data_IF_210198259285
#
_entry.id   IF_210198259285
#
_cell.length_a   1.000
_cell.length_b   1.000
_cell.length_c   1.000
_cell.angle_alpha   90.00
_cell.angle_beta   90.00
_cell.angle_gamma   90.00
#
_symmetry.space_group_name_H-M   'P 1'
#
loop_
_entity.id
_entity.type
_entity.pdbx_description
1 polymer ?
#
# COMPACT_ATOMS: atom_id res chain seq x y z
N UNK A 1 -5.66 -50.50 -3.20
CA UNK A 1 -5.23 -50.52 -2.30
C UNK A 1 -4.07 -49.20 -2.20
N UNK A 2 -3.93 -47.63 -2.07
CA UNK A 2 -3.98 -46.98 -0.41
C UNK A 2 -2.63 -47.21 -0.09
N UNK A 3 -2.59 -45.79 0.06
CA UNK A 3 -0.86 -45.23 0.94
C UNK A 3 -1.57 -44.99 2.52
N UNK A 4 -0.32 -45.45 3.51
CA UNK A 4 -0.03 -43.64 3.39
C UNK A 4 0.95 -43.13 4.26
N UNK A 5 1.59 -41.74 4.12
CA UNK A 5 2.38 -41.44 5.31
C UNK A 5 3.75 -41.18 4.79
N UNK A 6 4.70 -40.46 5.40
CA UNK A 6 4.35 -39.21 5.76
C UNK A 6 5.57 -37.87 5.40
N UNK A 7 5.34 -36.57 5.40
CA UNK A 7 6.15 -35.82 5.67
C UNK A 7 7.79 -35.55 5.22
N UNK A 8 7.90 -34.92 4.41
CA UNK A 8 8.28 -33.33 4.75
C UNK A 8 7.89 -31.99 3.67
N UNK A 9 7.27 -31.38 4.19
CA UNK A 9 7.03 -30.52 3.08
C UNK A 9 7.84 -29.36 3.58
N UNK A 10 8.82 -29.07 2.95
CA UNK A 10 9.70 -28.12 3.09
C UNK A 10 9.11 -26.80 2.46
N UNK A 11 8.67 -26.45 3.29
CA UNK A 11 7.83 -24.84 3.05
C UNK A 11 8.86 -23.71 2.73
N UNK A 12 9.38 -24.31 1.08
CA UNK A 12 10.37 -22.57 1.09
C UNK A 12 9.88 -21.17 0.51
N UNK A 13 9.97 -21.14 1.89
CA UNK A 13 9.98 -19.69 2.06
C UNK A 13 11.16 -19.08 2.09
N UNK A 14 12.38 -19.87 2.05
CA UNK A 14 13.65 -18.64 1.54
C UNK A 14 13.83 -19.33 0.33
N UNK A 15 13.36 -19.75 -0.75
CA UNK A 15 14.07 -19.81 -2.02
C UNK A 15 13.39 -18.26 -2.99
N UNK A 16 14.11 -17.02 -2.65
CA UNK A 16 13.90 -15.91 -3.81
C UNK A 16 13.63 -16.25 -5.14
N UNK A 17 12.67 -16.36 -5.50
CA UNK A 17 12.48 -15.95 -6.95
C UNK A 17 12.39 -14.59 -7.78
N UNK A 18 13.56 -14.36 -8.88
CA UNK A 18 13.98 -13.25 -9.51
C UNK A 18 13.13 -13.74 -10.67
N UNK A 19 11.93 -12.92 -11.16
CA UNK A 19 11.03 -13.13 -12.13
C UNK A 19 10.74 -12.48 -12.85
N UNK A 20 11.83 -12.03 -13.95
CA UNK A 20 11.95 -11.26 -15.14
C UNK A 20 10.95 -11.18 -16.23
N UNK A 21 9.90 -10.72 -16.00
CA UNK A 21 8.57 -10.76 -17.32
C UNK A 21 9.09 -10.04 -18.34
N UNK A 22 10.95 -9.71 -18.30
CA UNK A 22 11.42 -9.36 -19.86
C UNK A 22 12.13 -10.65 -20.00
N UNK A 23 12.61 -10.66 -21.46
CA UNK A 23 13.46 -11.56 -21.85
C UNK A 23 15.22 -11.00 -21.64
N UNK A 24 15.97 -12.00 -20.54
CA UNK A 24 16.87 -12.21 -20.03
C UNK A 24 18.24 -11.95 -21.63
N UNK A 25 18.07 -11.60 -22.47
CA UNK A 25 18.77 -11.27 -23.56
C UNK A 25 19.39 -9.93 -23.56
N UNK A 26 20.45 -9.62 -24.02
CA UNK A 26 20.94 -7.79 -24.52
C UNK A 26 20.28 -7.47 -25.92
N UNK A 27 19.39 -6.24 -25.59
CA UNK A 27 19.63 -5.14 -25.37
C UNK A 27 18.48 -5.44 -23.86
N UNK A 28 19.71 -5.51 -22.60
CA UNK A 28 19.03 -4.75 -21.21
C UNK A 28 18.29 -3.68 -20.73
N UNK A 29 18.39 -2.90 -22.11
CA UNK A 29 17.54 -1.50 -22.16
C UNK A 29 17.12 -0.95 -22.92
N UNK A 30 15.86 -0.22 -23.32
CA UNK A 30 15.01 -0.25 -24.44
C UNK A 30 14.12 1.15 -24.15
N UNK A 31 13.59 2.11 -25.11
CA UNK A 31 13.65 3.37 -25.01
C UNK A 31 12.75 3.71 -24.30
N UNK A 32 11.74 2.59 -24.02
CA UNK A 32 10.62 3.06 -23.55
C UNK A 32 10.21 2.59 -21.63
N UNK A 33 11.41 1.77 -21.51
CA UNK A 33 12.05 1.47 -20.42
C UNK A 33 12.31 2.66 -19.25
N UNK A 34 13.34 3.11 -20.19
CA UNK A 34 13.64 4.48 -19.65
C UNK A 34 13.18 5.21 -19.61
N UNK A 35 12.07 5.80 -20.21
CA UNK A 35 10.75 6.56 -20.16
C UNK A 35 10.47 6.46 -19.08
N UNK A 36 9.72 5.01 -18.81
CA UNK A 36 8.93 4.74 -17.63
C UNK A 36 9.75 4.75 -16.36
N UNK A 37 10.93 4.51 -16.13
CA UNK A 37 12.17 4.98 -15.40
C UNK A 37 11.96 6.02 -15.02
N UNK A 38 12.16 7.17 -16.01
CA UNK A 38 12.57 8.61 -15.88
C UNK A 38 10.97 9.09 -15.22
N UNK A 39 9.41 8.76 -15.95
CA UNK A 39 8.01 9.16 -15.49
C UNK A 39 8.26 8.84 -14.00
N UNK A 40 8.10 7.47 -13.39
CA UNK A 40 8.42 7.02 -12.58
C UNK A 40 8.94 7.74 -11.02
N UNK A 41 10.71 8.41 -11.34
CA UNK A 41 11.30 8.82 -10.58
C UNK A 41 10.80 10.31 -10.97
N UNK A 42 10.51 10.88 -11.94
CA UNK A 42 10.16 12.64 -11.66
C UNK A 42 8.70 12.42 -11.33
N UNK A 43 7.89 11.70 -11.38
CA UNK A 43 6.24 12.39 -11.13
C UNK A 43 6.14 11.70 -9.55
N UNK A 44 7.33 10.73 -9.05
CA UNK A 44 7.02 10.79 -7.77
C UNK A 44 7.68 12.00 -6.99
N UNK A 45 8.69 12.04 -7.19
CA UNK A 45 9.74 13.21 -6.45
C UNK A 45 8.61 14.66 -6.60
N UNK A 46 8.18 14.74 -7.92
CA UNK A 46 7.10 16.33 -8.11
C UNK A 46 5.62 15.77 -6.60
N UNK A 47 5.14 14.82 -7.05
CA UNK A 47 4.04 14.45 -5.94
C UNK A 47 4.51 14.79 -4.43
N UNK A 48 5.26 14.18 -4.03
CA UNK A 48 5.96 14.50 -2.59
C UNK A 48 6.28 15.54 -2.76
N UNK A 49 7.15 16.48 -3.12
CA UNK A 49 7.38 17.86 -3.34
C UNK A 49 5.95 18.99 -2.99
N UNK A 50 4.94 18.51 -3.84
CA UNK A 50 3.30 19.08 -4.01
C UNK A 50 2.29 18.59 -2.53
N UNK A 51 2.64 17.06 -2.51
CA UNK A 51 1.87 16.65 -0.97
C UNK A 51 2.69 17.06 0.33
N UNK A 52 3.97 17.96 0.35
CA UNK A 52 4.63 18.47 1.09
C UNK A 52 3.37 19.34 1.92
N UNK A 53 3.13 20.24 0.94
CA UNK A 53 2.85 21.32 1.56
C UNK A 53 1.35 21.46 2.47
N UNK A 54 0.30 20.28 1.97
CA UNK A 54 -0.88 20.00 2.57
C UNK A 54 -0.81 19.21 3.42
N UNK A 55 0.22 18.32 3.52
CA UNK A 55 0.46 17.69 4.75
C UNK A 55 1.46 18.29 6.11
N UNK A 56 2.09 19.32 5.73
CA UNK A 56 2.07 20.21 7.26
C UNK A 56 1.13 20.84 7.60
N UNK A 57 0.34 21.34 6.87
CA UNK A 57 -1.20 22.61 7.10
C UNK A 57 -2.30 21.52 7.86
N UNK A 58 -2.29 20.17 7.26
CA UNK A 58 -3.35 19.47 7.83
C UNK A 58 -2.96 18.80 9.38
N UNK A 59 -1.33 18.81 9.26
CA UNK A 59 -1.13 18.15 10.84
C UNK A 59 -0.57 19.18 12.09
N UNK A 60 -0.74 20.06 11.19
CA UNK A 60 -1.35 21.76 12.30
C UNK A 60 -2.75 21.78 12.57
N UNK A 61 -3.15 21.43 11.44
CA UNK A 61 -4.68 21.70 11.93
C UNK A 61 -5.22 20.35 12.63
N UNK A 62 -4.30 19.72 12.90
CA UNK A 62 -5.03 18.12 13.33
C UNK A 62 -5.74 17.51 12.80
N UNK A 63 -5.96 17.27 11.87
CA UNK A 63 -7.07 16.23 10.73
C UNK A 63 -5.62 15.26 10.49
N UNK A 64 -6.02 13.85 11.44
CA UNK A 64 -5.49 12.93 11.53
C UNK A 64 -5.14 12.01 10.89
N UNK A 65 -6.65 11.53 9.74
CA UNK A 65 -6.89 11.26 8.66
C UNK A 65 -6.56 11.62 7.54
N UNK A 66 -6.69 12.93 7.39
CA UNK A 66 -6.22 13.14 6.33
C UNK A 66 -4.41 13.31 6.47
N UNK A 67 -3.90 14.02 7.60
CA UNK A 67 -2.23 13.69 7.32
C UNK A 67 -1.72 12.36 7.31
N UNK A 68 -2.38 11.51 7.73
CA UNK A 68 -1.83 10.08 7.86
C UNK A 68 -2.06 9.36 6.37
N UNK A 69 -3.49 9.90 5.34
CA UNK A 69 -3.48 9.92 4.09
C UNK A 69 -2.44 10.41 3.42
N UNK A 70 -1.71 11.70 3.36
CA UNK A 70 -0.83 12.04 2.82
C UNK A 70 0.51 10.91 2.83
N UNK A 71 0.86 11.00 4.49
CA UNK A 71 2.08 10.32 4.44
C UNK A 71 1.86 8.82 4.32
N UNK A 72 0.88 8.20 4.11
CA UNK A 72 0.76 7.06 3.17
C UNK A 72 1.19 7.04 1.65
N UNK A 73 0.94 8.42 1.06
CA UNK A 73 1.18 8.30 -0.38
C UNK A 73 2.45 9.04 -0.36
N UNK A 74 3.11 9.49 0.42
CA UNK A 74 4.55 9.87 0.32
C UNK A 74 5.54 9.01 0.49
N UNK A 75 5.27 7.63 1.38
CA UNK A 75 5.51 6.31 1.49
C UNK A 75 5.68 5.66 0.40
N UNK A 76 4.77 5.65 -0.87
CA UNK A 76 3.94 4.96 -1.53
C UNK A 76 5.32 5.59 -2.96
N UNK A 77 5.12 6.56 -3.19
CA UNK A 77 6.14 7.57 -3.82
C UNK A 77 7.81 7.26 -3.54
N UNK A 78 8.13 7.23 -2.31
CA UNK A 78 9.79 6.86 -2.06
C UNK A 78 9.80 5.66 -2.25
N UNK A 79 9.12 4.90 -2.09
CA UNK A 79 8.72 3.14 -2.19
C UNK A 79 9.11 2.86 -3.85
N UNK A 80 8.29 3.78 -4.54
CA UNK A 80 7.83 4.13 -5.94
C UNK A 80 9.63 4.23 -6.64
N UNK A 81 10.12 5.50 -6.14
CA UNK A 81 11.74 5.86 -6.45
C UNK A 81 12.73 4.64 -5.96
N UNK A 82 12.40 4.48 -4.84
CA UNK A 82 13.58 3.13 -4.37
C UNK A 82 13.62 1.94 -5.41
N UNK A 83 12.60 1.29 -5.32
CA UNK A 83 12.13 0.20 -6.46
C UNK A 83 12.78 0.57 -8.12
N UNK A 84 12.21 1.45 -8.56
CA UNK A 84 12.66 1.99 -9.74
C UNK A 84 14.35 2.44 -9.99
N UNK A 85 15.08 3.03 -8.79
CA UNK A 85 16.29 3.12 -9.39
C UNK A 85 17.26 1.89 -8.98
N UNK A 86 16.92 0.94 -8.43
CA UNK A 86 17.66 -0.08 -7.72
C UNK A 86 17.45 -1.48 -9.12
N UNK A 87 15.99 -1.45 -9.31
CA UNK A 87 15.73 -2.89 -10.58
C UNK A 87 15.06 -1.63 -12.31
N UNK A 88 16.25 -1.35 -12.42
CA UNK A 88 16.12 -0.03 -13.75
C UNK A 88 15.89 -0.52 -14.79
N UNK A 89 17.17 -1.55 -14.97
CA UNK A 89 17.21 -2.27 -16.39
C UNK A 89 17.20 -3.65 -16.26
N UNK A 90 17.02 -4.76 -17.07
CA UNK A 90 16.20 -5.99 -17.69
C UNK A 90 17.39 -7.12 -17.01
N UNK A 91 18.71 -6.41 -16.55
CA UNK A 91 19.96 -7.78 -16.62
C UNK A 91 20.01 -8.29 -15.01
N UNK A 92 18.99 -9.25 -15.04
CA UNK A 92 18.47 -9.46 -13.72
C UNK A 92 20.22 -10.57 -13.46
N UNK A 93 21.04 -10.14 -13.65
CA UNK A 93 22.44 -11.65 -13.37
C UNK A 93 23.21 -10.56 -12.53
N UNK A 94 22.72 -8.85 -12.99
CA UNK A 94 23.91 -7.54 -12.18
C UNK A 94 22.61 -7.22 -11.00
N UNK A 95 21.51 -7.58 -10.99
CA UNK A 95 20.80 -7.14 -9.70
C UNK A 95 20.91 -7.30 -8.79
N UNK A 96 20.49 -6.81 -7.29
CA UNK A 96 20.66 -6.46 -5.80
C UNK A 96 19.54 -7.45 -5.97
N UNK A 97 19.40 -8.78 -5.27
CA UNK A 97 18.22 -9.98 -4.51
C UNK A 97 17.21 -9.13 -3.44
N UNK A 98 17.43 -8.21 -3.21
CA UNK A 98 16.79 -7.29 -2.12
C UNK A 98 16.97 -7.75 -0.79
N UNK A 99 17.67 -8.72 -0.67
CA UNK A 99 17.18 -9.03 1.00
C UNK A 99 17.24 -7.93 1.94
N UNK A 100 16.34 -8.66 3.23
CA UNK A 100 16.27 -7.76 4.18
C UNK A 100 15.43 -6.30 3.49
N UNK A 101 15.04 -5.69 2.46
CA UNK A 101 14.09 -4.38 1.79
C UNK A 101 12.99 -5.14 1.30
N UNK A 102 13.28 -5.99 0.78
CA UNK A 102 11.64 -6.66 -0.31
C UNK A 102 10.56 -7.38 1.15
N UNK A 103 11.90 -8.09 2.23
CA UNK A 103 11.43 -8.46 3.55
C UNK A 103 10.39 -7.54 4.58
N UNK A 104 10.97 -6.16 4.16
CA UNK A 104 9.73 -5.10 4.66
C UNK A 104 9.24 -4.22 3.48
N UNK A 105 9.33 -4.09 2.77
CA UNK A 105 8.19 -3.53 1.64
C UNK A 105 7.23 -4.16 1.15
N UNK A 106 7.06 -5.37 0.88
CA UNK A 106 6.01 -6.16 1.09
C UNK A 106 5.03 -5.77 1.80
N UNK A 107 4.85 -6.02 3.25
CA UNK A 107 4.14 -5.03 4.37
C UNK A 107 3.93 -3.97 4.36
N UNK A 108 4.58 -3.24 4.16
CA UNK A 108 4.98 -1.74 4.56
C UNK A 108 3.96 -1.27 2.89
N UNK A 109 4.39 -1.82 1.64
CA UNK A 109 2.87 -1.59 0.50
C UNK A 109 2.04 -2.12 0.92
N UNK A 110 1.19 -3.15 1.72
CA UNK A 110 0.25 -3.42 1.87
C UNK A 110 0.07 -3.14 3.14
N UNK A 111 0.10 -2.53 4.01
CA UNK A 111 -0.06 -1.61 5.17
C UNK A 111 -0.25 -0.43 4.29
N UNK A 112 0.60 0.34 3.60
CA UNK A 112 0.39 1.32 2.93
C UNK A 112 -0.98 1.77 2.25
N UNK A 113 -1.47 0.70 1.44
CA UNK A 113 -2.59 -0.10 0.65
C UNK A 113 -3.79 0.33 1.51
N UNK A 114 -3.80 -0.83 2.73
CA UNK A 114 -4.81 -0.77 3.68
C UNK A 114 -5.34 0.53 4.11
N UNK A 115 -4.18 1.08 4.74
CA UNK A 115 -4.18 3.08 5.25
C UNK A 115 -4.82 3.97 4.24
N UNK A 116 -4.77 3.61 3.16
CA UNK A 116 -4.62 4.66 2.05
C UNK A 116 -6.54 4.52 2.27
N UNK A 117 -6.79 3.34 1.87
CA UNK A 117 -8.63 3.23 1.50
C UNK A 117 -9.61 3.43 3.43
N UNK A 118 -8.89 3.25 4.68
CA UNK A 118 -9.63 3.41 5.47
C UNK A 118 -9.74 4.81 6.14
N UNK A 119 -8.04 5.22 5.83
CA UNK A 119 -8.35 6.90 5.59
C UNK A 119 -9.11 7.63 5.20
N UNK A 120 -9.18 7.42 3.76
CA UNK A 120 -10.48 7.70 2.72
C UNK A 120 -11.66 7.87 3.58
N UNK A 121 -12.12 6.50 3.86
CA UNK A 121 -13.40 6.70 4.30
C UNK A 121 -13.68 7.38 5.71
N UNK A 122 -12.67 7.29 6.60
CA UNK A 122 -12.50 7.89 7.86
C UNK A 122 -12.62 9.78 7.63
N UNK A 123 -12.69 10.36 6.26
CA UNK A 123 -12.42 11.46 6.07
C UNK A 123 -13.46 11.88 5.44
N UNK A 124 -14.33 11.10 4.76
CA UNK A 124 -15.71 11.33 4.19
C UNK A 124 -16.66 11.10 5.52
N UNK A 125 -16.56 10.23 5.90
CA UNK A 125 -16.99 10.29 7.38
C UNK A 125 -17.14 11.01 8.54
N UNK A 126 -16.15 11.81 8.27
CA UNK A 126 -15.46 13.06 8.98
C UNK A 126 -15.86 14.37 8.56
N UNK A 127 -15.90 14.39 7.08
CA UNK A 127 -17.06 15.03 6.35
C UNK A 127 -18.32 15.49 6.85
N UNK A 128 -18.85 14.61 6.42
CA UNK A 128 -20.27 13.91 6.27
C UNK A 128 -20.84 14.13 7.79
N UNK A 129 -20.52 14.10 8.42
CA UNK A 129 -21.10 14.87 10.69
C UNK A 129 -20.32 15.94 10.52
N UNK A 130 -18.88 16.77 9.73
CA UNK A 130 -19.04 18.20 9.79
C UNK A 130 -20.24 19.06 9.20
N UNK A 131 -20.69 18.41 7.87
CA UNK A 131 -22.19 19.25 7.22
C UNK A 131 -22.87 18.90 7.75
N UNK A 132 -23.34 17.91 8.27
CA UNK A 132 -24.76 17.46 8.41
C UNK A 132 -25.03 18.41 10.26
N UNK A 133 -24.19 18.80 10.81
CA UNK A 133 -23.91 19.77 11.92
C UNK A 133 -24.08 21.26 12.05
N UNK A 134 -23.87 21.73 10.67
CA UNK A 134 -24.24 23.02 10.33
C UNK A 134 -23.24 23.79 10.82
N UNK A 135 -22.37 23.51 12.58
CA UNK A 135 -22.12 24.68 13.50
C UNK A 135 -20.75 24.34 13.68
N UNK A 136 -19.92 25.17 13.43
CA UNK A 136 -18.41 25.55 13.65
C UNK A 136 -18.13 25.40 15.45
N UNK A 137 -18.63 24.35 16.00
CA UNK A 137 -18.22 24.35 17.81
C UNK A 137 -16.75 24.41 17.35
N UNK A 138 -15.99 24.86 18.07
CA UNK A 138 -14.66 25.07 18.44
C UNK A 138 -14.08 23.70 19.52
N UNK A 139 -14.10 22.63 18.38
CA UNK A 139 -13.65 21.49 19.54
C UNK A 139 -12.40 21.46 20.59
N UNK A 140 -12.49 21.26 21.56
CA UNK A 140 -11.68 21.28 22.61
C UNK A 140 -10.63 20.36 22.29
N UNK A 141 -9.84 21.02 22.76
CA UNK A 141 -8.70 19.60 22.75
C UNK A 141 -8.58 18.25 23.19
N UNK A 142 -9.40 18.04 24.29
CA UNK A 142 -10.05 16.76 24.84
C UNK A 142 -10.74 16.49 23.69
N UNK A 143 -11.66 16.76 23.08
CA UNK A 143 -12.51 15.87 22.13
C UNK A 143 -11.39 15.91 20.77
N UNK A 144 -10.93 17.26 20.37
CA UNK A 144 -9.85 16.64 19.16
C UNK A 144 -8.96 15.69 19.22
N UNK A 145 -8.30 15.34 20.49
CA UNK A 145 -7.81 13.76 20.84
C UNK A 145 -8.68 12.72 21.13
N UNK A 146 -9.82 12.64 21.44
CA UNK A 146 -10.88 12.03 21.32
C UNK A 146 -10.96 11.20 19.90
N UNK A 147 -11.56 12.27 19.54
CA UNK A 147 -11.74 12.23 17.66
C UNK A 147 -10.83 11.43 16.96
N UNK A 148 -9.40 11.97 17.51
CA UNK A 148 -8.56 11.30 16.64
C UNK A 148 -7.94 9.93 17.24
N UNK A 149 -8.23 9.47 18.17
CA UNK A 149 -8.20 8.38 18.83
C UNK A 149 -8.94 7.23 18.31
N UNK A 150 -10.34 7.86 17.96
CA UNK A 150 -11.53 6.88 17.20
C UNK A 150 -11.06 7.38 15.95
N UNK A 151 -10.74 7.68 15.09
CA UNK A 151 -10.14 7.57 13.71
C UNK A 151 -8.89 6.77 13.57
N UNK A 152 -8.01 6.75 14.61
CA UNK A 152 -6.92 5.58 14.22
C UNK A 152 -7.35 4.32 14.73
N UNK A 153 -8.73 3.88 15.75
CA UNK A 153 -9.39 2.66 15.85
C UNK A 153 -9.96 2.31 15.04
N UNK A 154 -10.21 3.23 13.97
CA UNK A 154 -11.11 3.24 12.48
C UNK A 154 -10.17 2.74 11.44
N UNK A 155 -9.26 3.28 11.47
CA UNK A 155 -7.83 3.19 9.94
C UNK A 155 -7.17 1.49 10.37
N UNK A 156 -6.40 1.49 11.50
CA UNK A 156 -5.61 0.63 12.01
C UNK A 156 -6.02 -0.89 11.72
N UNK A 157 -7.39 -1.40 12.53
CA UNK A 157 -7.71 -3.01 11.78
C UNK A 157 -7.21 -2.96 11.03
N UNK A 158 -7.99 -2.68 9.76
CA UNK A 158 -8.17 -2.99 8.36
C UNK A 158 -6.36 -3.37 7.56
N UNK A 159 -5.53 -2.50 7.94
CA UNK A 159 -4.71 -3.36 7.31
C UNK A 159 -3.56 -3.78 8.52
N UNK A 160 -3.69 -3.93 9.75
CA UNK A 160 -3.08 -5.07 10.65
C UNK A 160 -3.82 -6.38 10.45
N UNK A 161 -5.22 -6.26 9.58
CA UNK A 161 -5.64 -8.03 9.19
C UNK A 161 -5.18 -8.04 8.01
N UNK A 162 -4.75 -6.85 7.12
CA UNK A 162 -3.82 -7.48 6.24
C UNK A 162 -3.04 -8.11 5.78
N UNK A 163 -1.76 -7.26 6.71
CA UNK A 163 -0.36 -7.43 7.51
C UNK A 163 -0.64 -9.26 8.09
N UNK A 164 -1.38 -9.82 8.83
CA UNK A 164 -1.73 -10.96 9.06
C UNK A 164 -1.70 -11.94 8.11
N UNK A 165 -3.22 -11.50 6.84
CA UNK A 165 -3.87 -12.40 6.06
C UNK A 165 -2.18 -12.48 5.47
N UNK A 166 -1.72 -11.55 4.69
CA UNK A 166 -0.33 -12.16 3.74
C UNK A 166 0.72 -13.16 4.35
N UNK A 167 1.20 -12.61 6.00
CA UNK A 167 1.84 -13.64 6.42
C UNK A 167 1.40 -14.87 6.44
N UNK A 168 -0.14 -15.47 6.39
CA UNK A 168 -0.69 -16.71 6.29
C UNK A 168 -0.36 -17.16 4.68
N UNK A 169 -0.71 -16.28 3.70
CA UNK A 169 -0.89 -16.90 2.52
C UNK A 169 -0.10 -16.45 1.51
N UNK A 170 0.96 -15.91 1.68
CA UNK A 170 2.07 -15.82 0.97
C UNK A 170 2.60 -17.12 0.27
N UNK A 171 2.83 -17.59 -0.92
CA UNK A 171 3.40 -18.43 -1.46
C UNK A 171 4.94 -18.51 -1.50
N UNK A 172 5.45 -17.48 -1.53
CA UNK A 172 6.91 -17.09 -1.95
C UNK A 172 7.19 -15.73 -1.63
N UNK A 173 8.48 -15.88 -1.07
CA UNK A 173 8.53 -14.67 0.01
C UNK A 173 8.79 -13.17 -0.41
N UNK A 174 9.02 -13.34 -1.89
CA UNK A 174 9.17 -11.93 -2.73
C UNK A 174 9.44 -12.49 -3.75
N UNK A 175 8.91 -11.58 -5.07
CA UNK A 175 9.33 -11.89 -6.31
C UNK A 175 10.28 -10.31 -6.31
N UNK A 176 10.95 -9.91 -7.28
CA UNK A 176 11.36 -8.79 -7.93
C UNK A 176 11.41 -8.56 -9.65
N UNK A 177 10.92 -7.42 -10.06
CA UNK A 177 10.41 -7.36 -11.51
C UNK A 177 10.72 -5.98 -11.49
N UNK A 178 11.41 -5.48 -13.41
CA UNK A 178 11.89 -4.76 -13.63
C UNK A 178 10.78 -3.34 -13.23
N UNK A 179 11.30 -2.13 -12.99
CA UNK A 179 11.10 -0.59 -12.03
C UNK A 179 9.83 -0.63 -11.40
N UNK A 180 9.19 -2.11 -10.97
CA UNK A 180 7.91 -2.25 -10.03
C UNK A 180 8.21 -2.69 -8.36
N UNK A 181 10.47 -3.07 -8.86
CA UNK A 181 10.98 -3.93 -7.53
C UNK A 181 9.72 -5.03 -6.81
N UNK A 182 10.04 -4.97 -5.69
CA UNK A 182 9.56 -5.72 -4.77
C UNK A 182 7.90 -6.19 -5.12
N UNK A 183 7.49 -7.23 -5.41
CA UNK A 183 5.72 -7.43 -5.53
C UNK A 183 5.67 -9.52 -5.06
N UNK A 184 4.83 -9.57 -4.51
CA UNK A 184 4.56 -11.02 -3.47
C UNK A 184 3.22 -11.70 -4.39
N UNK A 185 3.82 -12.76 -4.41
CA UNK A 185 3.14 -13.61 -4.69
C UNK A 185 2.05 -14.47 -3.83
N UNK A 186 0.82 -14.12 -3.93
CA UNK A 186 -0.10 -14.93 -3.03
C UNK A 186 -0.83 -15.99 -3.18
N UNK A 187 -1.48 -16.40 -2.92
CA UNK A 187 -1.94 -18.51 -3.04
C UNK A 187 -3.29 -18.00 -3.97
N UNK A 188 -3.75 -18.31 -4.95
CA UNK A 188 -4.68 -18.19 -5.67
C UNK A 188 -5.76 -19.17 -4.79
N UNK A 189 -6.49 -18.42 -4.17
CA UNK A 189 -7.42 -19.28 -2.60
C UNK A 189 -8.50 -18.01 -2.77
N UNK A 190 -9.51 -19.08 -2.10
CA UNK A 190 -10.97 -18.38 -1.63
C UNK A 190 -10.63 -17.41 -0.34
N UNK A 191 -9.96 -17.60 0.68
CA UNK A 191 -9.56 -16.75 1.58
C UNK A 191 -8.37 -15.27 1.03
N UNK A 192 -7.82 -15.41 0.02
CA UNK A 192 -7.15 -14.66 -0.70
C UNK A 192 -7.75 -13.23 -1.29
N UNK A 193 -9.12 -13.99 -1.81
CA UNK A 193 -10.09 -13.35 -2.72
C UNK A 193 -11.48 -12.79 -1.79
N UNK A 194 -11.42 -12.99 -0.83
CA UNK A 194 -12.70 -12.22 0.13
C UNK A 194 -11.82 -11.52 1.01
N UNK A 195 -10.70 -11.76 1.35
CA UNK A 195 -10.37 -11.08 2.63
C UNK A 195 -8.85 -9.79 1.80
N UNK A 196 -8.65 -10.18 0.84
CA UNK A 196 -7.24 -9.34 0.01
C UNK A 196 -8.02 -8.83 -1.08
N UNK A 197 -9.19 -8.97 -1.37
CA UNK A 197 -9.31 -8.29 -2.85
C UNK A 197 -10.92 -7.44 -2.84
N UNK A 198 -12.03 -8.49 -2.43
CA UNK A 198 -13.16 -7.55 -1.72
C UNK A 198 -13.12 -6.56 -0.82
N UNK A 199 -12.75 -6.59 0.14
CA UNK A 199 -12.46 -5.46 0.83
C UNK A 199 -12.16 -3.40 0.06
N UNK A 200 -11.10 -3.77 -0.51
CA UNK A 200 -11.00 -2.53 -1.72
C UNK A 200 -12.65 -1.97 -2.42
N UNK A 201 -12.87 -2.51 -3.34
CA UNK A 201 -14.28 -2.23 -3.42
C UNK A 201 -15.13 -1.88 -2.61
N UNK A 202 -15.48 -2.60 -1.53
CA UNK A 202 -16.54 -2.52 -0.88
C UNK A 202 -15.97 -1.02 0.40
N UNK A 203 -14.71 -1.44 0.72
CA UNK A 203 -14.46 0.50 1.52
C UNK A 203 -14.39 1.65 0.77
N UNK A 204 -14.24 1.26 -1.00
CA UNK A 204 -14.81 2.14 -1.86
C UNK A 204 -16.17 2.87 -2.21
N UNK A 205 -16.61 1.69 -2.42
CA UNK A 205 -18.68 1.96 -2.65
C UNK A 205 -18.87 2.51 -0.96
N UNK A 206 -18.64 1.99 0.42
CA UNK A 206 -19.02 3.04 1.45
C UNK A 206 -18.61 4.63 1.30
N UNK A 207 -17.19 4.98 0.91
CA UNK A 207 -17.09 5.80 1.08
C UNK A 207 -17.70 6.39 -0.38
N UNK A 208 -18.00 5.97 -1.49
CA UNK A 208 -18.81 6.81 -2.24
C UNK A 208 -20.43 6.87 -1.53
N UNK A 209 -21.12 5.78 -1.07
CA UNK A 209 -22.17 6.11 -0.28
C UNK A 209 -22.24 8.01 0.50
N UNK A 210 -20.99 7.61 1.48
CA UNK A 210 -20.78 8.73 2.71
C UNK A 210 -21.25 9.76 1.51
N UNK A 211 -19.98 9.73 0.23
CA UNK A 211 -19.62 11.26 -0.90
C UNK A 211 -21.58 11.85 -1.32
N UNK A 212 -22.70 10.64 -1.25
CA UNK A 212 -23.77 11.32 -2.01
C UNK A 212 -24.34 11.56 -1.23
N UNK A 213 -24.27 11.21 0.52
CA UNK A 213 -24.72 11.85 1.89
C UNK A 213 -24.28 13.37 2.11
N UNK A 214 -23.10 13.50 1.23
CA UNK A 214 -22.99 15.20 1.53
C UNK A 214 -23.46 15.99 0.01
N UNK A 215 -23.98 15.08 -0.84
CA UNK A 215 -24.65 16.28 -2.02
C UNK A 215 -26.20 16.33 -2.17
N UNK A 216 -26.63 15.86 -1.09
CA UNK A 216 -28.22 15.88 -0.91
C UNK A 216 -28.44 16.93 0.61
#
# INVERSE_FOLDING_TARGET
>A
MAAPSTLHLLDTRDTTAIVSLAPTFPPYTYPSLTTNLICRVVLSVVSNLVCLVPLCLLYRNGEFAASLFILSNEIRNLDTIVNSLLWRDDDITSWWPGYGFCDFDIYLRMATVGIYASCLLAIMRGLASKVSLERAQRMTAKERRRRNWIQALIIFPYPIAMMAIIWLASQQRYEVATLQGCEWIAHPSWPFLVFTILPQPVLASLTTAYARELAF
#
